data_IF_442946409799
#
_entry.id   IF_442946409799
#
_cell.length_a   1.000
_cell.length_b   1.000
_cell.length_c   1.000
_cell.angle_alpha   90.00
_cell.angle_beta   90.00
_cell.angle_gamma   90.00
#
_symmetry.space_group_name_H-M   'P 1'
#
loop_
_entity.id
_entity.type
_entity.pdbx_description
1 polymer ?
#
# COMPACT_ATOMS: atom_id res chain seq x y z
N UNK A 1 -2.68 -15.05 -4.17
CA UNK A 1 -4.35 -15.00 -4.16
C UNK A 1 -4.95 -15.65 -4.87
N UNK A 2 -4.99 -15.68 -5.83
CA UNK A 2 -5.88 -16.91 -7.17
C UNK A 2 -5.81 -17.78 -6.71
N UNK A 3 -4.60 -18.41 -6.52
CA UNK A 3 -4.73 -19.96 -5.81
C UNK A 3 -4.57 -20.58 -4.73
N UNK A 4 -5.11 -19.71 -3.82
CA UNK A 4 -5.13 -19.02 -2.37
C UNK A 4 -3.62 -19.89 -1.73
N UNK A 5 -2.67 -19.30 -2.37
CA UNK A 5 -1.07 -18.87 -2.05
C UNK A 5 -1.29 -17.86 -1.23
N UNK A 6 -2.12 -17.19 -0.83
CA UNK A 6 -1.55 -16.04 0.20
C UNK A 6 -0.79 -16.23 1.54
N UNK A 7 -0.21 -15.80 1.71
CA UNK A 7 0.45 -16.33 3.16
C UNK A 7 0.20 -16.06 4.34
N UNK A 8 -0.23 -14.73 4.19
CA UNK A 8 -1.33 -14.11 5.62
C UNK A 8 -2.65 -14.02 5.48
N UNK A 9 -3.09 -14.61 6.07
CA UNK A 9 -4.91 -14.30 5.96
C UNK A 9 -5.64 -13.01 6.00
N UNK A 10 -4.83 -11.86 5.65
CA UNK A 10 -4.53 -10.45 5.32
C UNK A 10 -4.56 -10.75 3.93
N UNK A 11 -3.74 -11.59 3.34
CA UNK A 11 -3.39 -11.60 1.89
C UNK A 11 -4.53 -12.31 1.03
N UNK A 12 -5.07 -13.43 1.38
CA UNK A 12 -5.99 -14.30 1.00
C UNK A 12 -7.93 -13.55 1.45
N UNK A 13 -7.82 -12.53 1.93
CA UNK A 13 -9.13 -11.94 2.15
C UNK A 13 -9.55 -11.02 1.16
N UNK A 14 -8.30 -10.68 0.13
CA UNK A 14 -8.31 -9.70 -1.21
C UNK A 14 -9.30 -10.62 -2.11
N UNK A 15 -9.20 -11.94 -1.98
CA UNK A 15 -9.33 -12.73 -3.15
C UNK A 15 -10.54 -14.06 -2.53
N UNK A 16 -11.76 -13.37 -2.36
CA UNK A 16 -12.40 -14.60 -1.51
C UNK A 16 -14.29 -14.25 -1.58
N UNK A 17 -13.91 -14.03 -2.82
CA UNK A 17 -15.15 -14.05 -3.15
C UNK A 17 -15.78 -12.64 -3.53
N UNK A 18 -15.19 -11.69 -3.01
CA UNK A 18 -15.88 -10.63 -2.25
C UNK A 18 -15.50 -8.94 -3.84
N UNK A 19 -15.45 -7.79 -2.91
CA UNK A 19 -15.44 -6.75 -4.19
C UNK A 19 -14.09 -6.62 -4.38
N UNK A 20 -13.47 -7.20 -3.95
CA UNK A 20 -11.43 -6.99 -4.23
C UNK A 20 -11.35 -7.91 -5.37
N UNK A 21 -12.30 -8.66 -5.62
CA UNK A 21 -11.69 -9.95 -6.20
C UNK A 21 -11.24 -9.57 -7.86
N UNK A 22 -12.14 -8.76 -8.04
CA UNK A 22 -12.12 -8.47 -9.57
C UNK A 22 -10.75 -7.78 -9.87
N UNK A 23 -10.36 -6.54 -8.97
CA UNK A 23 -8.99 -6.02 -8.65
C UNK A 23 -7.89 -6.70 -8.52
N UNK A 24 -7.80 -7.98 -8.23
CA UNK A 24 -6.83 -8.96 -7.83
C UNK A 24 -6.82 -9.65 -9.22
N UNK A 25 -7.89 -9.64 -9.86
CA UNK A 25 -7.42 -10.52 -11.36
C UNK A 25 -6.96 -9.42 -12.27
N UNK A 26 -7.59 -8.19 -12.82
CA UNK A 26 -7.27 -7.13 -12.95
C UNK A 26 -5.52 -7.03 -13.02
N UNK A 27 -5.38 -6.97 -11.44
CA UNK A 27 -3.78 -6.85 -11.29
C UNK A 27 -2.91 -7.72 -11.90
N UNK A 28 -3.06 -9.20 -11.64
CA UNK A 28 -2.66 -10.24 -11.92
C UNK A 28 -2.74 -10.81 -13.28
N UNK A 29 -3.39 -10.24 -14.09
CA UNK A 29 -3.40 -9.78 -15.91
C UNK A 29 -2.66 -9.05 -16.37
N UNK A 30 -2.60 -7.75 -15.67
CA UNK A 30 -1.97 -6.62 -16.58
C UNK A 30 -0.67 -6.29 -14.72
N UNK A 31 0.18 -6.51 -14.99
CA UNK A 31 1.61 -5.59 -14.36
C UNK A 31 1.36 -4.04 -14.37
N UNK A 32 1.61 -3.79 -15.16
CA UNK A 32 1.55 -2.30 -15.61
C UNK A 32 0.13 -1.13 -14.75
N UNK A 33 -0.91 -1.88 -14.75
CA UNK A 33 -1.47 -1.14 -14.20
C UNK A 33 -1.50 -1.00 -12.68
N UNK A 34 -1.02 -2.62 -12.45
CA UNK A 34 -0.59 -2.42 -11.02
C UNK A 34 0.33 -1.74 -10.79
N UNK A 35 1.94 -1.52 -11.17
CA UNK A 35 2.95 -0.40 -10.78
C UNK A 35 2.39 1.06 -10.82
N UNK A 36 0.74 1.52 -11.90
CA UNK A 36 0.67 2.67 -12.00
C UNK A 36 -0.04 2.67 -10.69
N UNK A 37 -1.37 1.87 -10.55
CA UNK A 37 -1.84 2.35 -8.97
C UNK A 37 -1.19 2.27 -8.08
N UNK A 38 0.13 1.35 -7.63
CA UNK A 38 0.58 0.98 -7.12
C UNK A 38 1.40 2.55 -6.39
N UNK A 39 1.75 2.92 -7.33
CA UNK A 39 2.50 4.37 -7.56
C UNK A 39 1.53 5.58 -6.99
N UNK A 40 0.43 5.60 -7.30
CA UNK A 40 -0.98 6.16 -7.02
C UNK A 40 -0.96 6.20 -5.45
N UNK A 41 -1.33 5.01 -5.16
CA UNK A 41 -1.02 4.64 -3.70
C UNK A 41 -0.34 5.08 -2.91
N UNK A 42 0.95 4.69 -3.02
CA UNK A 42 2.23 5.36 -2.37
C UNK A 42 1.91 6.19 -2.12
N UNK A 43 1.87 7.47 -3.08
CA UNK A 43 1.84 8.65 -3.00
C UNK A 43 0.81 9.43 -2.21
N UNK A 44 -0.64 8.90 -1.90
CA UNK A 44 -1.54 8.76 -1.10
C UNK A 44 -1.08 8.43 0.28
N UNK A 45 -0.34 7.52 0.74
CA UNK A 45 0.35 6.93 1.70
C UNK A 45 1.04 7.74 2.31
N UNK A 46 1.62 8.06 1.75
CA UNK A 46 2.88 9.00 2.14
C UNK A 46 2.57 10.35 2.45
N UNK A 47 1.61 10.90 1.96
CA UNK A 47 0.71 11.79 2.72
C UNK A 47 -0.02 11.88 3.54
N UNK A 48 -0.12 10.67 4.18
CA UNK A 48 -1.21 10.87 5.44
C UNK A 48 -0.58 11.78 6.28
N UNK A 49 -1.36 12.48 6.93
CA UNK A 49 -1.01 13.54 8.15
C UNK A 49 0.36 13.55 8.43
N UNK A 50 1.04 14.43 7.14
CA UNK A 50 2.72 14.76 7.49
C UNK A 50 2.64 16.21 8.25
N UNK A 51 3.81 16.19 8.88
CA UNK A 51 4.30 17.47 9.75
C UNK A 51 4.88 18.20 8.98
N UNK A 52 4.07 19.52 8.73
CA UNK A 52 4.47 20.71 7.60
C UNK A 52 4.94 21.72 8.34
N UNK A 53 5.58 22.40 7.40
CA UNK A 53 6.28 23.83 7.85
C UNK A 53 6.79 23.66 9.23
N UNK A 54 6.21 24.44 10.29
CA UNK A 54 7.47 24.59 11.64
C UNK A 54 6.72 23.31 12.53
N UNK A 55 5.55 22.39 12.00
CA UNK A 55 5.52 21.34 12.75
C UNK A 55 6.42 20.13 12.82
N UNK A 56 7.02 19.92 14.24
CA UNK A 56 8.23 19.02 14.52
C UNK A 56 9.42 19.28 14.21
N UNK A 57 10.63 18.59 13.69
CA UNK A 57 11.71 18.75 13.72
C UNK A 57 12.37 17.97 12.92
N UNK A 58 13.85 18.58 12.66
CA UNK A 58 14.89 17.68 11.64
C UNK A 58 15.72 16.68 12.58
N UNK A 59 15.65 16.22 12.48
CA UNK A 59 16.53 14.94 13.55
C UNK A 59 17.53 14.97 12.69
N UNK A 60 18.39 14.88 13.93
CA UNK A 60 20.39 14.66 13.83
C UNK A 60 20.74 13.25 13.91
N UNK A 61 19.59 12.82 14.56
CA UNK A 61 19.68 11.32 14.58
C UNK A 61 17.96 10.66 14.70
N UNK A 62 17.76 10.13 13.68
CA UNK A 62 16.50 9.50 13.26
C UNK A 62 15.43 8.39 14.46
N UNK A 63 16.92 7.90 15.58
CA UNK A 63 16.29 7.24 16.87
C UNK A 63 16.05 7.95 18.02
N UNK A 64 16.06 9.45 18.26
CA UNK A 64 15.96 10.29 19.40
C UNK A 64 15.45 11.47 18.78
N UNK A 65 14.91 12.23 19.55
CA UNK A 65 14.31 13.82 19.19
C UNK A 65 15.47 14.39 19.73
N UNK A 66 15.65 15.08 19.11
CA UNK A 66 16.64 16.47 19.63
C UNK A 66 17.14 16.93 20.58
#
# INVERSE_FOLDING_TARGET
>A
MMMEKGLLHSDQQFHNGGSTDSQVEGYSKNPEAFAADFGNAMIKMGNITPLTGTSGQIRLNCRKAN
#
